data_IF_575588426850
#
_entry.id   IF_575588426850
#
_cell.length_a   1.000
_cell.length_b   1.000
_cell.length_c   1.000
_cell.angle_alpha   90.00
_cell.angle_beta   90.00
_cell.angle_gamma   90.00
#
_symmetry.space_group_name_H-M   'P 1'
#
loop_
_entity.id
_entity.type
_entity.pdbx_description
1 polymer ?
#
# COMPACT_ATOMS: atom_id res chain seq x y z
N UNK A 1 1.30 48.77 -71.65
CA UNK A 1 1.36 48.23 -70.08
C UNK A 1 0.10 48.27 -69.37
N UNK A 2 -0.01 47.26 -69.09
CA UNK A 2 0.08 45.98 -67.61
C UNK A 2 -0.91 47.08 -66.50
N UNK A 3 -1.58 46.17 -65.68
CA UNK A 3 -2.22 45.06 -65.01
C UNK A 3 -3.84 44.95 -64.83
N UNK A 4 -3.65 43.45 -65.05
CA UNK A 4 -4.57 42.51 -64.11
C UNK A 4 -5.79 42.94 -63.28
N UNK A 5 -7.24 42.79 -64.07
CA UNK A 5 -8.36 42.08 -63.30
C UNK A 5 -7.89 40.40 -63.53
N UNK A 6 -7.68 39.45 -62.51
CA UNK A 6 -8.20 38.53 -62.65
C UNK A 6 -9.46 38.10 -62.05
N UNK A 7 -10.23 37.41 -63.07
CA UNK A 7 -11.33 36.58 -62.48
C UNK A 7 -11.27 35.77 -62.25
N UNK A 8 -11.12 34.80 -61.14
CA UNK A 8 -11.46 33.29 -60.50
C UNK A 8 -12.49 32.93 -61.58
N UNK A 9 -12.17 31.79 -62.58
CA UNK A 9 -13.39 31.00 -62.67
C UNK A 9 -13.26 29.86 -61.83
N UNK A 10 -14.20 29.84 -60.89
CA UNK A 10 -14.39 28.87 -59.77
C UNK A 10 -15.06 27.44 -61.10
N UNK A 11 -14.20 26.85 -61.53
CA UNK A 11 -14.11 25.49 -62.03
C UNK A 11 -15.13 24.67 -61.33
N UNK A 12 -16.75 24.44 -61.52
CA UNK A 12 -17.11 23.66 -60.42
C UNK A 12 -17.19 22.09 -61.13
N UNK A 13 -16.10 21.41 -60.67
CA UNK A 13 -16.13 20.27 -61.67
C UNK A 13 -16.62 18.93 -60.37
N UNK A 14 -17.82 18.75 -61.25
CA UNK A 14 -18.78 18.19 -60.85
C UNK A 14 -18.81 16.24 -61.23
N UNK A 15 -17.25 15.58 -60.65
CA UNK A 15 -16.99 14.26 -60.67
C UNK A 15 -18.78 13.44 -60.85
N UNK A 16 -18.36 12.81 -61.73
CA UNK A 16 -19.29 11.32 -62.08
C UNK A 16 -19.65 10.74 -60.83
N UNK A 17 -20.76 10.40 -60.65
CA UNK A 17 -20.56 9.42 -59.28
C UNK A 17 -20.87 7.92 -60.06
N UNK A 18 -20.09 7.40 -59.87
CA UNK A 18 -19.57 5.83 -60.55
C UNK A 18 -20.79 4.67 -60.29
N UNK A 19 -21.25 4.60 -60.80
CA UNK A 19 -22.66 3.44 -60.65
C UNK A 19 -21.73 2.48 -60.36
N UNK A 20 -22.17 2.12 -58.76
CA UNK A 20 -22.05 0.86 -58.30
C UNK A 20 -22.69 -0.60 -58.57
N UNK A 21 -21.96 -1.41 -59.11
CA UNK A 21 -22.50 -2.84 -59.67
C UNK A 21 -23.29 -2.73 -58.40
N UNK A 22 -24.71 -3.32 -59.49
CA UNK A 22 -25.43 -4.37 -58.07
C UNK A 22 -25.09 -5.25 -57.52
N UNK A 23 -24.43 -6.10 -57.33
CA UNK A 23 -23.34 -6.86 -56.76
C UNK A 23 -22.67 -6.19 -54.94
N UNK A 24 -22.20 -4.96 -55.17
CA UNK A 24 -21.76 -4.14 -54.62
C UNK A 24 -22.38 -3.36 -53.57
N UNK A 25 -23.68 -3.44 -54.24
CA UNK A 25 -25.00 -2.52 -53.20
C UNK A 25 -25.32 -3.47 -52.41
N UNK A 26 -25.98 -4.91 -52.59
CA UNK A 26 -26.44 -5.99 -52.49
C UNK A 26 -25.31 -6.59 -51.17
N UNK A 27 -24.14 -6.44 -51.48
CA UNK A 27 -22.62 -6.65 -49.98
C UNK A 27 -23.02 -5.40 -49.15
N UNK A 28 -23.42 -4.22 -49.44
CA UNK A 28 -23.21 -3.19 -48.67
C UNK A 28 -24.84 -3.39 -47.70
N UNK A 29 -25.58 -3.32 -48.05
CA UNK A 29 -27.01 -4.39 -47.42
C UNK A 29 -26.92 -4.93 -46.70
N UNK A 30 -26.35 -5.68 -46.86
CA UNK A 30 -26.23 -7.36 -46.32
C UNK A 30 -25.24 -6.63 -44.50
N UNK A 31 -24.60 -6.26 -45.06
CA UNK A 31 -23.54 -5.55 -44.15
C UNK A 31 -23.71 -4.32 -42.87
N UNK A 32 -24.95 -3.66 -43.77
CA UNK A 32 -25.43 -3.03 -42.95
C UNK A 32 -27.04 -3.96 -42.08
N UNK A 33 -27.41 -4.64 -42.40
CA UNK A 33 -27.92 -5.36 -41.72
C UNK A 33 -27.56 -6.69 -40.99
N UNK A 34 -26.57 -7.03 -40.81
CA UNK A 34 -25.41 -7.62 -40.15
C UNK A 34 -25.43 -7.26 -39.04
N UNK A 35 -25.01 -5.35 -39.50
CA UNK A 35 -24.97 -4.04 -37.83
C UNK A 35 -26.04 -3.97 -37.31
N UNK A 36 -26.83 -4.21 -38.09
CA UNK A 36 -28.25 -3.69 -37.23
C UNK A 36 -28.62 -5.02 -36.57
N UNK A 37 -28.28 -6.34 -37.02
CA UNK A 37 -29.01 -7.81 -35.88
C UNK A 37 -27.63 -7.57 -35.16
N UNK A 38 -26.22 -7.40 -35.80
CA UNK A 38 -25.61 -7.49 -34.37
C UNK A 38 -25.87 -6.06 -33.24
N UNK A 39 -26.87 -4.88 -33.93
CA UNK A 39 -26.87 -3.94 -32.57
C UNK A 39 -27.91 -4.18 -31.95
N UNK A 40 -29.32 -5.20 -32.69
CA UNK A 40 -30.30 -5.82 -32.22
C UNK A 40 -29.84 -6.64 -31.03
N UNK A 41 -29.41 -7.53 -31.62
CA UNK A 41 -28.66 -8.81 -30.48
C UNK A 41 -27.84 -8.31 -29.22
N UNK A 42 -27.18 -6.98 -29.51
CA UNK A 42 -26.36 -5.63 -28.24
C UNK A 42 -27.21 -5.08 -27.53
N UNK A 43 -28.73 -5.32 -27.68
CA UNK A 43 -29.69 -4.63 -26.82
C UNK A 43 -30.69 -5.59 -26.09
N UNK A 44 -30.75 -6.70 -27.13
CA UNK A 44 -31.32 -7.50 -26.07
C UNK A 44 -30.79 -8.39 -24.92
N UNK A 45 -29.45 -8.31 -25.29
CA UNK A 45 -28.42 -8.69 -23.82
C UNK A 45 -27.89 -7.38 -23.03
N UNK A 46 -29.10 -6.31 -23.12
CA UNK A 46 -28.64 -5.35 -22.38
C UNK A 46 -29.22 -5.69 -20.39
N UNK A 47 -28.68 -6.87 -20.31
CA UNK A 47 -29.07 -6.98 -18.72
C UNK A 47 -28.59 -5.80 -18.32
N UNK A 48 -29.24 -5.42 -17.55
CA UNK A 48 -29.50 -3.96 -16.85
C UNK A 48 -28.49 -3.97 -15.42
N UNK A 49 -27.64 -2.84 -15.62
CA UNK A 49 -26.34 -3.30 -14.69
C UNK A 49 -27.45 -2.98 -13.07
N UNK A 50 -26.91 -4.27 -12.32
CA UNK A 50 -27.42 -5.04 -11.26
C UNK A 50 -27.28 -3.31 -10.10
N UNK A 51 -26.32 -2.27 -10.40
CA UNK A 51 -26.47 -1.18 -9.49
C UNK A 51 -27.79 -0.60 -9.73
N UNK A 52 -28.12 -0.31 -11.22
CA UNK A 52 -29.56 0.47 -11.32
C UNK A 52 -31.45 0.01 -11.04
N UNK A 53 -30.48 -1.96 -11.32
CA UNK A 53 -32.13 -2.51 -10.49
C UNK A 53 -32.27 -2.50 -9.41
N UNK A 54 -30.93 -2.81 -8.18
CA UNK A 54 -31.34 -3.35 -6.93
C UNK A 54 -30.96 -1.70 -6.19
N UNK A 55 -30.28 -0.67 -6.96
CA UNK A 55 -30.16 0.52 -5.90
C UNK A 55 -28.36 0.44 -5.49
N UNK A 56 -28.33 1.53 -4.36
CA UNK A 56 -27.42 1.91 -3.91
C UNK A 56 -27.62 1.00 -2.70
N UNK A 57 -27.90 1.05 -2.00
CA UNK A 57 -28.52 0.49 -0.42
C UNK A 57 -28.18 -1.20 0.01
N UNK A 58 -28.75 -1.63 -1.20
CA UNK A 58 -29.10 -3.02 -1.54
C UNK A 58 -27.65 -3.23 -2.08
N UNK A 59 -26.88 -3.07 -2.52
CA UNK A 59 -25.64 -3.06 -3.43
C UNK A 59 -24.36 -2.68 -2.63
N UNK A 60 -24.57 -1.99 -1.72
CA UNK A 60 -23.63 -1.72 -0.11
C UNK A 60 -24.02 -2.05 0.68
N UNK A 61 -24.98 -3.22 0.82
CA UNK A 61 -25.08 -4.47 1.93
C UNK A 61 -24.65 -5.90 1.26
N UNK A 62 -24.52 -5.61 0.09
CA UNK A 62 -23.82 -7.33 -0.46
C UNK A 62 -22.49 -7.07 -0.43
N UNK A 63 -21.91 -5.65 -0.99
CA UNK A 63 -20.22 -5.55 -1.14
C UNK A 63 -20.00 -5.76 0.88
N UNK A 64 -20.64 -5.39 1.74
CA UNK A 64 -20.42 -5.49 3.25
C UNK A 64 -19.99 -6.51 3.40
N UNK A 65 -20.62 -8.06 2.62
CA UNK A 65 -20.34 -9.18 2.99
C UNK A 65 -19.18 -9.52 2.54
N UNK A 66 -18.80 -9.14 1.39
CA UNK A 66 -17.73 -9.40 0.31
C UNK A 66 -15.93 -8.99 1.15
N UNK A 67 -14.86 -9.89 0.72
CA UNK A 67 -13.85 -9.23 1.39
C UNK A 67 -13.13 -8.11 0.52
N UNK A 68 -12.22 -7.48 1.30
CA UNK A 68 -11.93 -6.23 0.78
C UNK A 68 -11.03 -6.45 -0.17
N UNK A 69 -10.65 -7.63 -0.83
CA UNK A 69 -9.96 -8.34 -2.13
C UNK A 69 -10.70 -8.29 -2.88
N UNK A 70 -11.78 -8.82 -2.82
CA UNK A 70 -13.47 -8.91 -3.99
C UNK A 70 -13.56 -7.36 -4.06
N UNK A 71 -13.70 -6.63 -3.22
CA UNK A 71 -14.11 -4.70 -3.19
C UNK A 71 -13.72 -4.38 -3.90
N UNK A 72 -12.11 -4.27 -3.87
CA UNK A 72 -11.10 -3.40 -4.32
C UNK A 72 -11.45 -2.93 -6.00
N UNK A 73 -11.49 -4.40 -6.99
CA UNK A 73 -11.54 -4.60 -8.52
C UNK A 73 -13.21 -3.91 -8.63
N UNK A 74 -14.26 -3.59 -7.93
CA UNK A 74 -15.38 -2.67 -8.16
C UNK A 74 -15.50 -1.23 -8.09
N UNK A 75 -14.20 -0.57 -7.69
CA UNK A 75 -13.84 0.98 -7.74
C UNK A 75 -13.66 0.91 -8.80
N UNK A 76 -12.79 -0.10 -10.10
CA UNK A 76 -12.76 0.26 -11.25
C UNK A 76 -13.34 0.05 -12.34
N UNK A 77 -15.08 -0.25 -11.78
CA UNK A 77 -16.00 -0.88 -12.89
C UNK A 77 -16.59 0.77 -12.97
N UNK A 78 -16.94 1.49 -12.87
CA UNK A 78 -17.86 2.68 -13.27
C UNK A 78 -17.83 3.77 -11.89
N UNK A 79 -18.42 5.28 -12.06
CA UNK A 79 -18.01 6.16 -11.22
C UNK A 79 -19.54 6.04 -10.29
N UNK A 80 -20.37 5.58 -10.41
CA UNK A 80 -21.66 4.75 -9.56
C UNK A 80 -21.21 3.48 -8.92
N UNK A 81 -20.67 2.29 -8.90
CA UNK A 81 -19.94 1.73 -8.20
C UNK A 81 -18.80 1.87 -7.31
N UNK A 82 -17.69 2.87 -8.13
CA UNK A 82 -16.91 3.42 -7.20
C UNK A 82 -17.67 4.76 -6.36
N UNK A 83 -18.64 5.04 -6.38
CA UNK A 83 -18.92 6.07 -5.42
C UNK A 83 -19.83 5.08 -3.68
N UNK A 84 -20.65 3.69 -4.47
CA UNK A 84 -21.08 2.85 -3.01
C UNK A 84 -19.72 2.11 -2.55
N UNK A 85 -19.11 1.80 -3.64
CA UNK A 85 -17.54 1.30 -3.19
C UNK A 85 -16.73 1.31 -2.40
N UNK A 86 -16.18 3.15 -2.42
CA UNK A 86 -15.89 3.81 -1.64
C UNK A 86 -16.56 4.07 0.04
N UNK A 87 -17.84 4.24 -0.09
CA UNK A 87 -18.29 4.28 1.30
C UNK A 87 -17.29 3.77 2.68
N UNK A 88 -17.59 5.19 3.42
CA UNK A 88 -16.79 4.42 4.80
C UNK A 88 -17.72 3.67 6.00
N UNK A 89 -19.07 3.60 5.30
CA UNK A 89 -19.42 2.68 6.44
C UNK A 89 -19.22 1.03 5.84
N UNK A 90 -18.89 0.63 4.21
CA UNK A 90 -18.18 -0.25 3.97
C UNK A 90 -16.71 -0.59 4.50
N UNK A 91 -15.60 0.35 4.73
CA UNK A 91 -14.66 0.20 5.09
C UNK A 91 -13.92 0.26 6.50
N UNK A 92 -15.23 1.13 7.11
CA UNK A 92 -14.96 0.90 8.49
C UNK A 92 -14.69 -0.49 9.45
N UNK A 93 -15.66 -1.38 9.45
CA UNK A 93 -15.46 -2.42 9.72
C UNK A 93 -14.33 -3.53 9.42
N UNK A 94 -13.72 -3.67 7.82
CA UNK A 94 -12.87 -3.76 7.22
C UNK A 94 -11.44 -3.29 7.90
N UNK A 95 -11.50 -2.34 8.21
CA UNK A 95 -10.34 -1.59 8.67
C UNK A 95 -10.08 -1.91 10.16
N UNK A 96 -11.17 -2.15 11.23
CA UNK A 96 -11.41 -3.23 12.60
C UNK A 96 -10.79 -4.17 11.93
N UNK A 97 -11.43 -4.83 11.05
CA UNK A 97 -10.86 -6.79 11.33
C UNK A 97 -9.37 -6.64 10.67
N UNK A 98 -8.84 -5.86 9.72
CA UNK A 98 -7.75 -5.53 9.44
C UNK A 98 -6.84 -5.09 10.57
N UNK A 99 -6.87 -4.59 11.46
CA UNK A 99 -6.48 -3.65 12.79
C UNK A 99 -5.89 -5.07 13.61
N UNK A 100 -7.40 -5.57 13.85
CA UNK A 100 -7.43 -7.19 14.68
C UNK A 100 -6.41 -7.86 14.67
N UNK A 101 -5.69 -8.67 15.82
CA UNK A 101 -4.35 -8.75 16.11
C UNK A 101 -3.51 -8.10 15.71
N UNK A 102 -3.47 -6.83 15.07
CA UNK A 102 -1.94 -6.26 14.94
C UNK A 102 -1.14 -5.48 15.65
N UNK A 103 0.13 -5.58 15.90
CA UNK A 103 1.52 -5.12 16.44
C UNK A 103 1.61 -3.61 16.68
N UNK A 104 1.37 -2.77 15.18
CA UNK A 104 1.25 -1.69 14.79
C UNK A 104 0.47 -0.95 13.92
N UNK A 105 -0.46 -0.31 14.16
CA UNK A 105 -1.27 0.43 13.34
C UNK A 105 -0.77 1.77 12.75
N UNK A 106 -0.49 2.20 11.92
CA UNK A 106 0.42 3.49 11.09
C UNK A 106 -0.47 4.30 11.45
N UNK A 107 0.44 5.80 12.02
CA UNK A 107 -0.11 6.93 12.49
C UNK A 107 -0.78 7.53 11.13
N UNK A 108 -0.45 7.43 9.75
CA UNK A 108 -0.92 7.90 8.95
C UNK A 108 -2.34 7.30 8.48
N UNK A 109 -2.63 6.06 9.08
CA UNK A 109 -4.37 5.26 8.69
C UNK A 109 -5.46 5.19 10.43
N UNK A 110 -4.66 6.53 11.09
CA UNK A 110 -5.20 7.04 11.84
C UNK A 110 -5.45 8.68 12.22
N UNK A 111 -5.31 9.27 10.96
CA UNK A 111 -5.45 10.90 10.97
C UNK A 111 -7.36 10.91 11.12
N UNK A 112 -7.43 11.88 12.08
CA UNK A 112 -8.81 12.77 11.48
C UNK A 112 -8.79 13.44 10.39
N UNK A 113 -9.88 12.84 9.63
CA UNK A 113 -10.77 13.14 8.61
C UNK A 113 -10.55 12.48 7.03
N UNK A 114 -9.41 11.19 7.44
CA UNK A 114 -9.27 10.36 6.06
C UNK A 114 -10.13 9.53 6.49
N UNK A 115 -10.79 9.12 4.57
CA UNK A 115 -11.28 8.29 4.38
C UNK A 115 -10.94 6.56 4.77
N UNK A 116 -12.03 6.28 5.29
CA UNK A 116 -11.55 4.49 5.52
C UNK A 116 -11.36 4.25 4.33
N UNK A 117 -11.53 3.99 3.25
CA UNK A 117 -10.81 3.49 2.47
C UNK A 117 -9.54 3.87 2.13
N UNK A 118 -8.73 5.29 2.30
CA UNK A 118 -7.61 5.68 2.39
C UNK A 118 -6.75 4.71 3.60
N UNK A 119 -7.17 4.91 4.85
CA UNK A 119 -6.57 4.40 6.03
C UNK A 119 -6.49 3.04 5.60
N UNK A 120 -7.24 2.51 5.17
CA UNK A 120 -7.15 0.32 4.52
C UNK A 120 -5.97 0.56 3.58
N UNK A 121 -6.11 1.48 3.13
CA UNK A 121 -5.05 1.14 1.66
C UNK A 121 -3.41 1.55 2.28
N UNK A 122 -3.71 2.55 3.11
CA UNK A 122 -2.22 3.02 4.13
C UNK A 122 -1.58 1.87 4.67
N UNK A 123 -2.60 0.83 5.61
CA UNK A 123 -2.38 0.24 6.71
C UNK A 123 -1.95 -0.95 5.95
N UNK A 124 -2.37 -1.25 4.60
CA UNK A 124 -2.44 -2.85 4.12
C UNK A 124 -0.93 -2.38 2.81
N UNK A 125 -0.87 -0.93 2.67
CA UNK A 125 0.86 -0.57 1.87
C UNK A 125 1.74 -0.73 2.90
N UNK A 126 1.38 -0.04 3.67
CA UNK A 126 2.17 0.05 5.32
C UNK A 126 2.80 -1.30 5.53
N UNK A 127 2.21 -2.56 5.91
CA UNK A 127 2.02 -3.95 6.23
C UNK A 127 2.85 -4.80 5.50
N UNK A 128 3.07 -4.38 3.82
CA UNK A 128 4.48 -4.87 2.78
C UNK A 128 5.68 -4.34 3.44
N UNK A 129 5.62 -3.17 3.77
CA UNK A 129 6.83 -2.40 3.69
C UNK A 129 8.01 -2.92 4.72
N UNK A 130 8.94 -3.16 3.83
CA UNK A 130 10.49 -4.01 4.19
C UNK A 130 11.55 -3.08 4.36
N UNK A 131 10.75 -1.75 4.84
CA UNK A 131 11.72 -0.41 4.76
C UNK A 131 11.52 0.16 6.10
N UNK A 132 12.38 0.09 7.16
CA UNK A 132 12.01 0.71 8.18
C UNK A 132 12.81 2.33 8.15
N UNK A 133 11.76 3.31 8.10
CA UNK A 133 12.16 4.70 8.96
C UNK A 133 12.31 4.68 10.48
N UNK A 134 13.25 6.01 10.15
CA UNK A 134 13.96 6.74 11.56
C UNK A 134 12.69 6.99 12.18
N UNK A 135 11.55 7.15 12.08
CA UNK A 135 10.33 7.69 12.46
C UNK A 135 9.52 5.96 12.98
N UNK A 136 9.50 5.16 12.21
CA UNK A 136 9.37 3.67 12.68
C UNK A 136 10.47 3.39 13.79
N UNK A 137 11.96 3.85 13.66
CA UNK A 137 12.76 3.07 14.68
C UNK A 137 12.59 3.86 16.32
N UNK A 138 12.51 5.24 16.23
CA UNK A 138 12.06 5.87 18.00
C UNK A 138 10.61 5.64 17.93
N UNK A 139 9.81 5.36 17.29
CA UNK A 139 8.31 5.50 17.61
C UNK A 139 7.99 4.25 18.56
N UNK A 140 8.63 3.47 18.51
CA UNK A 140 8.46 2.05 18.91
C UNK A 140 9.31 1.29 20.21
N UNK A 141 9.12 1.01 21.44
CA UNK A 141 9.93 -0.21 22.28
C UNK A 141 10.37 -1.15 21.05
N UNK A 142 12.00 -1.18 22.02
CA UNK A 142 12.22 -2.51 21.60
C UNK A 142 12.66 -3.91 22.29
N UNK A 143 12.44 -4.52 22.53
CA UNK A 143 13.07 -5.93 23.19
C UNK A 143 14.15 -6.27 22.60
N UNK A 144 14.84 -6.78 23.26
CA UNK A 144 16.21 -6.94 22.93
C UNK A 144 16.47 -8.29 23.49
N UNK A 145 16.94 -9.34 22.79
CA UNK A 145 17.55 -10.71 23.43
C UNK A 145 18.77 -10.62 22.31
N UNK A 146 19.55 -11.90 23.32
CA UNK A 146 20.88 -12.60 22.39
C UNK A 146 20.84 -13.77 21.72
N UNK A 147 21.42 -13.91 20.89
CA UNK A 147 21.06 -15.32 20.26
C UNK A 147 22.38 -16.26 21.23
N UNK A 148 21.69 -17.51 20.57
CA UNK A 148 22.36 -18.55 21.49
C UNK A 148 23.67 -19.06 21.48
N UNK A 149 24.70 -18.02 20.02
CA UNK A 149 25.59 -18.02 19.59
C UNK A 149 26.93 -17.18 20.39
N UNK A 150 26.21 -16.38 21.21
CA UNK A 150 26.73 -15.47 22.01
C UNK A 150 27.49 -16.11 23.36
N UNK A 151 28.50 -15.93 23.88
CA UNK A 151 29.19 -16.38 24.93
C UNK A 151 28.02 -16.57 26.19
N UNK A 152 28.53 -17.93 27.08
CA UNK A 152 27.26 -18.22 28.20
C UNK A 152 27.44 -17.17 29.27
N UNK A 153 28.29 -16.20 29.78
CA UNK A 153 28.19 -15.10 30.17
C UNK A 153 27.57 -14.15 30.04
N UNK A 154 27.09 -13.95 28.48
CA UNK A 154 25.97 -12.95 28.30
C UNK A 154 24.94 -13.42 28.03
N UNK A 155 24.25 -14.47 27.82
CA UNK A 155 22.97 -15.70 28.12
C UNK A 155 22.88 -15.48 29.59
N UNK A 156 23.95 -15.40 30.50
CA UNK A 156 23.39 -15.23 31.87
C UNK A 156 23.64 -14.42 32.23
N UNK A 157 23.46 -12.76 31.31
CA UNK A 157 22.82 -11.33 31.87
C UNK A 157 21.92 -11.18 31.22
N UNK A 158 20.96 -12.27 30.22
CA UNK A 158 19.62 -11.49 29.24
C UNK A 158 18.40 -12.59 29.99
N UNK A 159 18.00 -11.49 30.89
CA UNK A 159 16.51 -11.97 31.66
C UNK A 159 15.45 -12.86 30.55
N UNK A 160 15.60 -12.83 29.25
CA UNK A 160 15.02 -13.81 27.95
C UNK A 160 15.05 -15.13 28.33
N UNK A 161 16.76 -15.77 28.59
CA UNK A 161 17.43 -16.85 28.82
C UNK A 161 17.35 -17.11 30.14
N UNK A 162 16.83 -16.28 31.23
CA UNK A 162 17.05 -16.89 32.58
C UNK A 162 15.45 -17.15 32.94
N UNK A 163 14.61 -16.78 31.86
CA UNK A 163 13.06 -16.57 31.92
C UNK A 163 12.38 -15.65 33.18
N UNK A 164 13.80 -14.14 33.41
CA UNK A 164 13.18 -13.00 34.48
C UNK A 164 12.67 -12.28 33.58
N UNK A 165 11.23 -11.72 34.21
CA UNK A 165 10.88 -10.39 33.86
C UNK A 165 11.35 -9.36 34.60
N UNK A 166 11.39 -8.34 34.56
CA UNK A 166 11.31 -7.63 32.73
C UNK A 166 12.42 -7.97 31.93
N UNK A 167 12.17 -7.85 30.49
CA UNK A 167 12.52 -8.35 28.97
C UNK A 167 13.48 -6.80 28.99
N UNK A 168 14.70 -7.01 28.60
CA UNK A 168 15.31 -5.54 28.16
C UNK A 168 14.78 -4.74 26.99
N UNK A 169 14.56 -3.48 27.40
CA UNK A 169 13.49 -2.69 26.56
C UNK A 169 15.34 -1.70 26.01
N UNK A 170 15.12 -1.55 25.05
CA UNK A 170 15.91 -0.28 24.29
C UNK A 170 15.30 0.92 23.76
N UNK A 171 15.41 1.79 23.69
CA UNK A 171 14.53 3.14 23.06
C UNK A 171 15.68 3.76 22.01
N UNK A 172 15.48 4.15 20.69
CA UNK A 172 16.20 4.96 19.72
C UNK A 172 15.20 6.04 19.64
N UNK A 173 16.42 7.12 19.48
CA UNK A 173 15.99 8.61 19.75
C UNK A 173 16.07 9.42 18.35
N UNK A 174 15.69 10.10 18.27
CA UNK A 174 15.96 10.75 16.98
C UNK A 174 16.62 11.86 16.77
N UNK A 175 17.62 12.10 18.01
CA UNK A 175 19.18 12.77 17.84
C UNK A 175 19.89 11.44 17.50
N UNK A 176 19.58 10.57 17.20
CA UNK A 176 20.81 8.66 16.51
C UNK A 176 21.59 8.27 17.99
N UNK A 177 21.02 8.81 18.96
CA UNK A 177 21.46 7.60 20.15
C UNK A 177 20.37 6.76 21.10
N UNK A 178 20.75 5.93 21.16
CA UNK A 178 19.76 5.14 21.95
C UNK A 178 20.24 4.88 23.34
N UNK A 179 18.92 4.37 24.03
CA UNK A 179 19.20 4.05 25.69
C UNK A 179 17.98 2.91 25.88
N UNK A 180 18.96 2.34 26.87
CA UNK A 180 18.18 1.73 27.50
C UNK A 180 17.74 1.76 29.34
N UNK A 181 16.78 0.82 29.73
CA UNK A 181 16.11 0.89 31.00
C UNK A 181 17.57 0.79 32.04
N UNK A 182 16.95 1.29 32.98
CA UNK A 182 17.75 1.98 33.84
C UNK A 182 18.48 0.51 35.28
N UNK A 183 17.79 -0.55 34.47
CA UNK A 183 18.03 -1.62 35.61
C UNK A 183 19.23 -2.84 34.73
N UNK A 184 19.06 -2.10 33.18
CA UNK A 184 19.83 -3.06 32.29
C UNK A 184 21.60 -3.27 32.23
N UNK A 185 22.12 -4.28 32.92
CA UNK A 185 23.17 -4.78 33.42
C UNK A 185 24.18 -4.95 32.01
N UNK A 186 23.27 -4.95 30.98
CA UNK A 186 24.42 -5.32 29.87
C UNK A 186 24.43 -4.07 29.26
N UNK A 187 23.34 -3.08 29.25
CA UNK A 187 24.13 -1.76 28.84
C UNK A 187 24.89 -1.09 29.24
N UNK A 188 25.13 -1.34 30.85
CA UNK A 188 26.25 -0.54 31.11
C UNK A 188 26.64 0.76 31.31
N UNK A 189 25.56 1.63 31.40
CA UNK A 189 25.29 3.15 30.68
C UNK A 189 26.54 3.60 29.24
N UNK A 190 26.97 2.97 28.38
CA UNK A 190 27.47 3.63 27.09
C UNK A 190 26.63 3.80 26.23
N UNK A 191 27.08 5.07 25.82
CA UNK A 191 26.48 5.79 24.84
C UNK A 191 26.77 5.07 23.53
N UNK A 192 25.61 4.79 23.18
CA UNK A 192 25.28 4.19 21.83
C UNK A 192 24.51 4.82 20.47
N UNK A 193 25.34 4.94 19.63
CA UNK A 193 24.74 6.04 18.46
C UNK A 193 24.33 4.89 17.37
N UNK A 194 23.05 5.05 16.55
CA UNK A 194 22.39 4.22 15.59
C UNK A 194 22.65 4.90 14.42
N UNK A 195 22.38 4.53 13.18
CA UNK A 195 22.43 4.88 11.50
C UNK A 195 21.92 3.79 10.91
N UNK A 196 20.89 4.35 9.66
CA UNK A 196 20.08 3.84 9.20
C UNK A 196 20.57 3.68 7.68
N UNK A 197 21.54 2.73 7.30
CA UNK A 197 22.18 2.31 5.88
C UNK A 197 21.38 1.95 4.93
N UNK A 198 20.97 2.93 3.41
CA UNK A 198 20.39 2.42 2.44
C UNK A 198 20.82 2.38 1.29
N UNK A 199 21.51 1.54 0.58
CA UNK A 199 22.19 1.42 -0.56
C UNK A 199 21.20 1.13 -1.72
N UNK A 200 21.83 1.82 -2.61
CA UNK A 200 20.81 2.10 -3.88
C UNK A 200 21.88 2.53 -5.32
N UNK A 201 21.24 1.29 -5.80
CA UNK A 201 22.12 1.14 -6.93
C UNK A 201 21.56 2.02 -8.61
N UNK A 202 22.17 2.38 -9.41
CA UNK A 202 21.61 3.17 -10.15
C UNK A 202 20.18 3.35 -11.24
N UNK A 203 18.94 2.03 -11.20
CA UNK A 203 17.76 1.64 -11.36
C UNK A 203 17.30 2.22 -10.54
N UNK A 204 17.57 2.71 -9.13
CA UNK A 204 16.82 2.63 -7.73
C UNK A 204 16.56 1.53 -7.47
N UNK A 205 16.60 0.32 -7.20
CA UNK A 205 16.58 -0.77 -6.82
C UNK A 205 17.61 -0.51 -5.66
N UNK A 206 17.05 -0.36 -4.53
CA UNK A 206 17.82 -0.89 -3.10
C UNK A 206 18.62 -1.88 -3.17
N UNK A 207 19.86 -1.99 -2.96
CA UNK A 207 20.81 -3.23 -2.95
C UNK A 207 20.66 -4.10 -1.27
N UNK A 208 20.73 -2.56 -0.37
CA UNK A 208 21.14 -3.33 1.33
C UNK A 208 20.45 -2.01 2.33
N UNK A 209 19.20 -2.66 3.01
CA UNK A 209 19.11 -1.92 3.94
C UNK A 209 19.39 -2.47 5.30
N UNK A 210 19.71 -1.78 5.84
CA UNK A 210 19.93 -2.41 7.28
C UNK A 210 20.41 -1.12 8.38
N UNK A 211 20.22 -1.26 9.54
CA UNK A 211 20.46 -0.46 10.45
C UNK A 211 21.92 -1.54 11.48
N UNK A 212 22.49 0.25 11.95
CA UNK A 212 23.68 -0.04 12.75
C UNK A 212 24.08 0.34 13.58
N UNK A 213 24.08 -0.55 14.53
CA UNK A 213 24.60 0.48 16.69
C UNK A 213 26.07 0.14 16.29
N UNK A 214 26.43 1.65 16.67
CA UNK A 214 27.72 1.88 16.50
C UNK A 214 28.73 1.77 15.25
N UNK A 215 29.32 1.91 15.36
CA UNK A 215 30.56 1.86 14.03
C UNK A 215 31.48 0.34 14.14
N UNK A 216 31.16 -0.28 15.47
CA UNK A 216 31.96 -1.42 15.22
C UNK A 216 31.07 -3.07 15.36
N UNK A 217 29.66 -2.38 15.14
CA UNK A 217 29.05 -4.03 15.28
C UNK A 217 28.42 -4.24 13.62
N UNK A 218 28.39 -5.65 13.83
CA UNK A 218 28.07 -5.98 12.77
C UNK A 218 26.18 -5.57 12.25
N UNK A 219 26.13 -5.69 10.95
CA UNK A 219 24.94 -5.39 9.96
C UNK A 219 23.61 -5.87 11.00
N UNK A 220 22.43 -5.18 11.36
CA UNK A 220 21.05 -5.56 11.45
C UNK A 220 20.29 -5.70 10.38
N UNK A 221 20.12 -6.71 10.34
CA UNK A 221 18.84 -7.16 9.09
C UNK A 221 17.61 -6.79 9.35
N UNK A 222 16.78 -5.92 8.67
CA UNK A 222 15.56 -5.31 9.55
C UNK A 222 14.31 -6.47 8.86
N UNK A 223 13.41 -7.24 9.28
CA UNK A 223 12.52 -7.51 8.58
C UNK A 223 10.77 -7.32 9.42
N UNK A 224 10.14 -7.48 8.70
CA UNK A 224 8.51 -7.33 9.10
C UNK A 224 7.72 -8.77 9.08
N UNK A 225 7.31 -8.95 10.36
CA UNK A 225 6.04 -10.10 10.72
C UNK A 225 5.21 -9.91 10.46
N UNK A 226 3.95 -11.34 10.46
CA UNK A 226 3.09 -11.05 9.05
C UNK A 226 2.10 -10.14 10.65
N UNK A 227 1.95 -9.89 11.68
CA UNK A 227 1.67 -9.67 12.58
C UNK A 227 2.41 -7.59 12.65
N UNK A 228 2.75 -7.06 11.96
CA UNK A 228 3.06 -6.15 11.55
C UNK A 228 4.46 -5.38 12.57
N UNK A 229 4.79 -6.62 13.35
CA UNK A 229 5.97 -5.99 14.41
C UNK A 229 6.92 -6.37 13.46
N UNK A 230 8.24 -4.93 13.56
CA UNK A 230 9.67 -5.71 13.33
C UNK A 230 10.05 -6.32 14.18
N UNK A 231 10.86 -7.02 13.23
CA UNK A 231 11.79 -7.36 13.99
C UNK A 231 13.49 -7.24 12.84
N UNK A 232 14.38 -6.94 14.12
CA UNK A 232 15.56 -6.58 13.61
C UNK A 232 16.58 -7.67 14.19
N UNK A 233 17.84 -8.37 13.56
CA UNK A 233 18.48 -9.43 14.03
C UNK A 233 19.61 -9.16 13.16
N UNK A 234 20.61 -10.21 14.24
CA UNK A 234 22.06 -10.23 13.42
C UNK A 234 22.55 -11.78 14.28
N UNK A 235 23.29 -12.33 13.80
CA UNK A 235 23.84 -13.39 13.91
C UNK A 235 24.51 -13.37 15.71
N UNK A 236 24.49 -12.40 16.34
CA UNK A 236 24.79 -12.05 18.05
C UNK A 236 23.79 -12.31 18.73
N UNK A 237 22.31 -10.69 18.10
CA UNK A 237 21.32 -10.56 18.88
C UNK A 237 20.23 -10.15 18.22
N UNK A 238 19.16 -10.14 19.28
CA UNK A 238 17.86 -9.66 17.81
C UNK A 238 17.07 -8.38 18.50
N UNK A 239 16.34 -7.80 18.28
CA UNK A 239 15.49 -6.86 18.72
C UNK A 239 13.98 -6.99 18.32
N UNK A 240 12.82 -7.30 18.70
CA UNK A 240 11.35 -7.49 18.54
C UNK A 240 10.95 -6.14 18.82
N UNK A 241 10.24 -5.53 17.69
CA UNK A 241 9.28 -4.36 18.55
C UNK A 241 8.17 -5.29 19.22
N UNK A 242 7.76 -4.06 20.66
CA UNK A 242 6.87 -4.47 21.44
C UNK A 242 5.35 -3.96 20.60
N UNK A 243 4.60 -4.94 21.00
CA UNK A 243 3.08 -4.78 20.11
C UNK A 243 2.39 -3.62 20.89
N UNK A 244 2.43 -2.01 19.38
CA UNK A 244 1.86 -1.12 20.85
C UNK A 244 0.79 -0.63 19.74
N UNK A 245 -0.11 -1.67 19.15
CA UNK A 245 -1.31 -1.47 18.26
C UNK A 245 -3.25 -0.36 18.72
N UNK A 246 -2.42 -0.54 20.33
CA UNK A 246 -3.93 -0.09 21.35
C UNK A 246 -3.19 1.62 21.33
N UNK A 247 -1.95 2.31 21.20
CA UNK A 247 -1.49 3.54 21.92
C UNK A 247 -1.94 4.37 20.73
N UNK A 248 -2.64 5.50 21.56
CA UNK A 248 -3.69 6.54 21.33
C UNK A 248 -2.90 7.05 19.91
N UNK A 249 -3.19 7.54 18.95
CA UNK A 249 -2.27 8.21 17.61
C UNK A 249 -2.03 7.47 16.79
N UNK A 250 -1.72 6.10 16.99
CA UNK A 250 -0.78 5.13 15.79
C UNK A 250 0.46 5.50 15.78
N UNK A 251 1.84 4.23 15.60
CA UNK A 251 2.70 4.35 15.34
C UNK A 251 3.46 4.36 14.12
N UNK A 252 4.78 4.87 13.94
CA UNK A 252 5.28 4.92 12.70
C UNK A 252 5.30 6.26 12.17
N UNK A 253 5.51 6.63 10.79
CA UNK A 253 6.11 7.96 9.84
C UNK A 253 4.44 8.23 9.31
N UNK A 254 4.86 9.63 9.60
CA UNK A 254 3.77 10.58 8.41
C UNK A 254 4.08 10.62 7.18
N UNK A 255 3.25 9.90 6.46
CA UNK A 255 3.38 9.80 5.35
C UNK A 255 2.03 10.97 5.37
N UNK A 256 3.07 12.20 4.72
CA UNK A 256 2.50 13.13 4.37
C UNK A 256 2.52 12.83 3.14
#
# INVERSE_FOLDING_TARGET
MELREIEEQENDVVLPKKKKTKMKLRKKRNREERKEQLKEEETEELLQDPLEAFGGDIMLKILQNLKARSVAPTLLVSRAWNGVASSDTLWTPKCEELWLGKAHIPRSAVVQGLPKLAAYSLSATDGKRTRIMKEDLCDHVWEFHFNKVVPEYSLNLDPYWKGTSPLMHRYFHEDGSQTADPGDEVWGGHECCYSIVTSVVGEGKIREHYVRINRCWPHMLVSRKKDWSWEMSNVLYCYSSVPDGHRVGGTGPLLL
#
